data_IF_119886050623
#
_entry.id   IF_119886050623
#
_cell.length_a   1.000
_cell.length_b   1.000
_cell.length_c   1.000
_cell.angle_alpha   90.00
_cell.angle_beta   90.00
_cell.angle_gamma   90.00
#
_symmetry.space_group_name_H-M   'P 1'
#
loop_
_entity.id
_entity.type
_entity.pdbx_description
1 polymer ?
#
# COMPACT_ATOMS: atom_id res chain seq x y z
N UNK A 1 -0.79 5.84 0.65
CA UNK A 1 -0.37 5.48 1.53
C UNK A 1 -1.33 4.14 2.24
N UNK A 2 -2.24 5.14 3.28
CA UNK A 2 -2.92 4.22 4.03
C UNK A 2 -3.74 2.88 3.09
N UNK A 3 -4.00 3.31 1.87
CA UNK A 3 -5.06 2.37 1.19
C UNK A 3 -4.13 0.96 1.27
N UNK A 4 -2.63 1.20 0.46
CA UNK A 4 -1.53 -0.03 0.48
C UNK A 4 -1.58 -0.74 1.54
N UNK A 5 -1.20 0.42 2.66
CA UNK A 5 -0.78 -1.04 4.46
C UNK A 5 -2.63 -1.51 4.41
N UNK A 6 -3.12 -0.87 4.23
CA UNK A 6 -4.99 -1.60 4.65
C UNK A 6 -5.42 -2.97 3.33
N UNK A 7 -4.71 -2.66 2.27
CA UNK A 7 -4.78 -3.71 1.51
C UNK A 7 -4.33 -4.67 1.92
N UNK A 8 -2.36 -4.62 2.01
CA UNK A 8 -1.27 -5.70 2.21
C UNK A 8 -1.24 -6.50 3.84
N UNK A 9 -2.04 -5.56 4.28
CA UNK A 9 -2.49 -6.06 5.91
C UNK A 9 -3.56 -7.36 5.60
N UNK A 10 -4.50 -6.80 5.11
CA UNK A 10 -5.38 -7.62 4.50
C UNK A 10 -5.59 -8.65 3.68
N UNK A 11 -4.31 -8.92 2.77
CA UNK A 11 -4.55 -9.88 1.73
C UNK A 11 -3.24 -10.72 3.21
N UNK A 12 -2.49 -10.41 3.93
CA UNK A 12 -1.71 -11.07 5.18
C UNK A 12 -2.26 -11.45 5.91
N UNK A 13 -3.67 -11.49 6.34
CA UNK A 13 -4.77 -12.20 7.08
C UNK A 13 -5.10 -11.35 8.14
N UNK A 14 -4.60 -10.17 7.96
CA UNK A 14 -5.48 -9.13 9.31
C UNK A 14 -6.51 -8.47 8.49
N UNK A 15 -7.79 -8.92 8.83
CA UNK A 15 -9.16 -8.31 8.25
C UNK A 15 -9.43 -7.03 8.53
N UNK A 16 -9.29 -5.85 7.91
CA UNK A 16 -9.27 -4.55 7.69
C UNK A 16 -10.64 -3.73 8.68
N UNK A 17 -11.70 -4.98 9.06
CA UNK A 17 -13.20 -5.00 9.52
C UNK A 17 -12.78 -4.67 11.21
N UNK A 18 -11.15 -5.29 11.35
CA UNK A 18 -11.10 -5.13 12.83
C UNK A 18 -9.82 -4.36 13.09
N UNK A 19 -9.30 -3.43 11.82
CA UNK A 19 -8.19 -2.62 11.50
C UNK A 19 -8.82 -1.01 12.02
N UNK A 20 -7.75 -0.37 12.57
CA UNK A 20 -7.99 1.21 12.92
C UNK A 20 -7.08 2.20 12.61
N UNK A 21 -7.01 2.94 12.64
CA UNK A 21 -5.88 4.14 12.00
C UNK A 21 -6.05 5.09 13.73
N UNK A 22 -4.90 5.41 14.36
CA UNK A 22 -5.04 5.90 15.34
C UNK A 22 -4.00 7.41 15.00
N UNK A 23 -4.25 8.54 15.24
CA UNK A 23 -3.09 9.97 15.37
C UNK A 23 -2.91 10.18 13.84
N UNK A 24 -2.25 11.53 13.53
CA UNK A 24 -1.69 12.10 12.54
C UNK A 24 -0.57 12.19 12.52
N UNK A 25 0.29 12.82 11.22
CA UNK A 25 1.31 12.61 10.85
C UNK A 25 2.78 11.96 11.54
N UNK A 26 3.47 12.14 12.30
CA UNK A 26 4.67 11.31 13.02
C UNK A 26 3.78 10.78 13.84
N UNK A 27 2.63 10.83 14.27
CA UNK A 27 2.00 9.64 15.57
C UNK A 27 1.03 9.08 15.03
N UNK A 28 1.24 8.86 13.77
CA UNK A 28 0.22 7.99 13.01
C UNK A 28 0.71 6.79 13.25
N UNK A 29 -0.86 5.89 13.73
CA UNK A 29 -0.43 4.45 13.63
C UNK A 29 -1.35 3.52 13.41
N UNK A 30 -1.04 2.79 12.68
CA UNK A 30 -2.06 1.60 12.25
C UNK A 30 -2.10 0.34 13.21
N UNK A 31 -3.44 0.00 13.99
CA UNK A 31 -3.74 -1.45 14.70
C UNK A 31 -4.72 -2.46 14.47
N UNK A 32 -4.37 -3.60 14.36
CA UNK A 32 -5.51 -5.04 14.10
C UNK A 32 -5.50 -5.03 15.32
N UNK A 33 -7.30 -5.14 16.16
CA UNK A 33 -7.48 -5.08 17.68
C UNK A 33 -6.63 -4.58 18.07
N UNK A 34 -5.51 -5.10 19.24
CA UNK A 34 -4.92 -4.24 20.29
C UNK A 34 -3.69 -4.68 19.67
N UNK A 35 -2.92 -4.96 18.49
CA UNK A 35 -1.74 -5.15 17.77
C UNK A 35 -1.67 -4.17 16.83
N UNK A 36 -0.33 -3.39 17.00
CA UNK A 36 0.21 -2.56 16.38
C UNK A 36 1.08 -3.01 15.46
N UNK A 37 0.52 -2.71 14.33
CA UNK A 37 0.72 -3.61 12.87
C UNK A 37 2.23 -2.72 11.88
N UNK A 38 1.26 -0.94 12.25
CA UNK A 38 2.48 -0.28 11.31
C UNK A 38 2.38 1.33 12.17
N UNK A 39 3.77 1.80 12.62
CA UNK A 39 3.63 3.34 12.98
C UNK A 39 4.71 4.16 11.85
N UNK A 40 4.07 5.09 11.98
CA UNK A 40 5.07 6.36 11.22
C UNK A 40 6.43 6.73 11.97
N UNK A 41 7.55 6.75 11.02
CA UNK A 41 8.78 6.78 11.67
C UNK A 41 9.36 8.29 10.89
N UNK A 42 9.37 9.09 11.80
CA UNK A 42 10.00 10.62 10.69
C UNK A 42 11.47 10.14 10.02
N UNK A 43 11.90 9.50 10.59
CA UNK A 43 13.58 9.14 10.15
C UNK A 43 13.12 8.53 8.25
N UNK A 44 12.18 8.34 7.50
CA UNK A 44 12.17 7.54 6.60
C UNK A 44 11.42 9.15 5.55
N UNK A 45 11.54 9.93 6.20
CA UNK A 45 10.93 11.15 5.61
C UNK A 45 11.81 11.68 4.98
N UNK A 46 11.56 12.10 3.09
CA UNK A 46 12.50 12.88 2.37
C UNK A 46 12.80 14.35 2.63
N UNK A 47 13.95 14.82 2.64
CA UNK A 47 13.38 16.48 2.53
C UNK A 47 13.08 16.94 1.44
N UNK A 48 13.20 15.95 0.06
CA UNK A 48 12.24 16.91 -0.59
C UNK A 48 11.42 15.45 -1.35
N UNK A 49 10.02 15.21 -0.68
CA UNK A 49 9.00 14.26 -0.85
C UNK A 49 8.41 15.50 -1.64
N UNK A 50 7.28 14.08 -3.08
CA UNK A 50 6.97 14.36 -3.77
C UNK A 50 5.31 14.11 -3.45
N UNK A 51 4.12 15.29 -3.20
CA UNK A 51 3.02 14.39 -3.24
C UNK A 51 2.40 13.64 -4.01
N UNK A 52 2.55 13.99 -5.61
CA UNK A 52 1.39 12.77 -6.22
C UNK A 52 2.14 12.68 -7.51
N UNK A 53 2.47 11.61 -7.67
CA UNK A 53 2.39 11.09 -8.98
C UNK A 53 1.69 10.51 -9.86
N UNK A 54 1.19 10.93 -10.76
CA UNK A 54 0.18 10.36 -11.56
C UNK A 54 0.39 10.08 -13.00
N UNK A 55 1.15 9.26 -13.36
CA UNK A 55 1.05 8.91 -14.89
C UNK A 55 -0.11 9.11 -15.96
N UNK A 56 -0.08 9.95 -17.22
CA UNK A 56 -0.74 9.59 -18.14
C UNK A 56 -0.29 8.85 -19.33
N UNK A 57 -0.96 7.61 -19.46
CA UNK A 57 -0.33 6.82 -20.62
C UNK A 57 -1.06 6.53 -21.55
N UNK A 58 -2.24 7.79 -21.68
CA UNK A 58 -3.33 7.92 -23.10
C UNK A 58 -2.23 7.77 -24.54
N UNK A 59 -1.14 7.96 -24.46
CA UNK A 59 -0.17 8.09 -25.84
C UNK A 59 0.35 6.70 -26.55
N UNK A 60 0.59 6.05 -25.48
CA UNK A 60 1.10 4.24 -25.05
C UNK A 60 0.15 3.42 -25.84
N UNK A 61 -1.37 4.14 -25.22
CA UNK A 61 -2.35 3.16 -25.60
C UNK A 61 -3.07 3.49 -26.67
N UNK A 62 -2.65 4.74 -27.05
CA UNK A 62 -3.08 4.98 -29.41
C UNK A 62 -1.97 4.54 -29.67
N UNK A 63 -1.19 4.79 -29.34
CA UNK A 63 0.06 4.71 -30.40
C UNK A 63 0.66 3.19 -30.72
N UNK A 64 0.24 2.40 -29.06
CA UNK A 64 1.25 1.11 -29.31
C UNK A 64 0.04 0.19 -29.12
N UNK A 65 -1.16 0.46 -28.72
CA UNK A 65 -2.22 -0.56 -28.32
C UNK A 65 -1.87 -0.93 -27.04
N UNK A 66 -0.65 -0.25 -26.27
CA UNK A 66 -0.77 -1.01 -24.90
C UNK A 66 -1.78 -0.86 -23.45
N UNK A 67 -1.79 -1.51 -23.49
CA UNK A 67 -2.50 -1.18 -21.76
C UNK A 67 -2.13 -1.91 -20.38
N UNK A 68 -2.27 -1.34 -19.14
CA UNK A 68 -1.94 -2.12 -18.22
C UNK A 68 -2.81 -3.57 -17.77
N UNK A 69 -2.35 -4.47 -17.48
CA UNK A 69 -3.07 -5.75 -17.58
C UNK A 69 -3.09 -6.05 -15.58
N UNK A 70 -2.32 -4.96 -15.25
CA UNK A 70 -2.61 -5.33 -13.41
C UNK A 70 -3.53 -4.16 -13.06
N UNK A 71 -4.55 -4.17 -12.19
CA UNK A 71 -4.76 -2.97 -11.08
C UNK A 71 -4.04 -2.93 -10.13
N UNK A 72 -4.07 -1.80 -9.07
CA UNK A 72 -3.47 -2.09 -7.88
C UNK A 72 -3.87 -2.82 -6.53
N UNK A 73 -4.91 -3.34 -6.54
CA UNK A 73 -5.82 -4.39 -5.61
C UNK A 73 -4.94 -5.47 -6.21
N UNK A 74 -4.95 -6.00 -7.32
CA UNK A 74 -3.67 -7.28 -7.96
C UNK A 74 -2.67 -7.10 -7.69
N UNK A 75 -1.99 -6.16 -8.12
CA UNK A 75 -0.71 -5.93 -7.79
C UNK A 75 -0.40 -6.25 -6.04
N UNK A 76 -1.34 -5.62 -5.11
CA UNK A 76 -0.62 -5.55 -3.45
C UNK A 76 -1.01 -7.24 -3.29
N UNK A 77 -1.97 -7.85 -3.88
CA UNK A 77 -2.53 -9.52 -3.85
C UNK A 77 -1.10 -10.09 -3.82
N UNK A 78 -0.66 -9.76 -5.10
CA UNK A 78 0.89 -10.61 -6.10
C UNK A 78 1.95 -10.67 -5.10
N UNK A 79 2.05 -9.32 -4.55
CA UNK A 79 3.39 -9.01 -3.63
C UNK A 79 3.42 -9.98 -2.68
N UNK A 80 2.02 -9.37 -1.41
CA UNK A 80 2.06 -10.14 -0.17
C UNK A 80 1.98 -11.33 -0.29
N UNK A 81 1.19 -12.42 -1.42
CA UNK A 81 0.94 -13.45 -1.77
C UNK A 81 2.43 -14.23 -1.66
N UNK A 82 3.32 -13.69 -2.48
CA UNK A 82 4.29 -14.25 -2.82
C UNK A 82 5.29 -13.98 -1.85
N UNK A 83 5.44 -12.88 -0.78
CA UNK A 83 6.12 -12.75 0.15
C UNK A 83 6.02 -13.92 1.24
N UNK A 84 4.35 -13.79 1.45
CA UNK A 84 4.17 -15.28 2.29
C UNK A 84 4.25 -16.51 2.11
N UNK A 85 4.28 -16.98 0.30
CA UNK A 85 4.83 -18.44 0.26
C UNK A 85 6.29 -18.36 0.36
N UNK A 86 7.27 -17.30 0.59
CA UNK A 86 8.64 -17.35 1.02
C UNK A 86 8.56 -17.57 2.48
N UNK A 87 7.92 -17.47 3.11
CA UNK A 87 7.73 -17.87 4.86
C UNK A 87 7.45 -19.20 5.12
N UNK A 88 6.59 -19.99 4.01
CA UNK A 88 6.14 -21.15 4.32
C UNK A 88 7.27 -22.67 4.02
#
# INVERSE_FOLDING_TARGET
>A
MKEFVEEAFNFAGFHRSVCRWEGEGDTTKYYHNNDLLMEVDPQFYRPAEVDLLLGDSTRARKELGWQPKTNFIQLVNKMVKHDMELLT
#
